data_IF_620760478686
#
_entry.id   IF_620760478686
#
_cell.length_a   1.000
_cell.length_b   1.000
_cell.length_c   1.000
_cell.angle_alpha   90.00
_cell.angle_beta   90.00
_cell.angle_gamma   90.00
#
_symmetry.space_group_name_H-M   'P 1'
#
loop_
_entity.id
_entity.type
_entity.pdbx_description
1 polymer ?
#
# COMPACT_ATOMS: atom_id res chain seq x y z
N UNK A 1 -4.57 15.51 4.34
CA UNK A 1 -6.45 15.83 4.11
C UNK A 1 -6.11 17.33 2.80
N UNK A 2 -5.71 17.70 2.59
CA UNK A 2 -5.88 19.05 1.82
C UNK A 2 -6.01 18.49 0.38
N UNK A 3 -4.82 17.19 -0.22
CA UNK A 3 -4.98 16.56 -1.11
C UNK A 3 -6.34 16.18 -1.34
N UNK A 4 -6.91 15.38 -0.81
CA UNK A 4 -8.41 14.80 -0.84
C UNK A 4 -8.82 15.82 -1.26
N UNK A 5 -9.52 16.47 -0.61
CA UNK A 5 -10.28 18.24 -0.83
C UNK A 5 -10.03 18.66 -2.03
N UNK A 6 -8.61 18.90 -2.54
CA UNK A 6 -8.68 19.32 -3.67
C UNK A 6 -9.14 18.60 -4.99
N UNK A 7 -9.07 17.02 -4.51
CA UNK A 7 -9.59 15.74 -5.59
C UNK A 7 -10.92 16.06 -5.68
N UNK A 8 -12.08 16.70 -4.54
CA UNK A 8 -13.16 16.17 -4.08
C UNK A 8 -13.37 15.05 -3.70
N UNK A 9 -12.31 14.07 -2.91
CA UNK A 9 -12.45 12.77 -2.47
C UNK A 9 -12.59 12.55 -1.12
N UNK A 10 -13.30 11.35 -0.86
CA UNK A 10 -13.57 11.31 0.87
C UNK A 10 -12.25 10.65 1.31
N UNK A 11 -11.55 10.90 2.48
CA UNK A 11 -10.30 10.44 2.77
C UNK A 11 -10.62 9.72 4.09
N UNK A 12 -10.37 8.58 4.40
CA UNK A 12 -9.82 8.52 5.90
C UNK A 12 -8.55 8.03 6.15
N UNK A 13 -8.36 8.47 7.23
CA UNK A 13 -6.79 8.69 8.15
C UNK A 13 -6.84 7.47 9.27
N UNK A 14 -6.02 6.87 9.17
CA UNK A 14 -6.04 5.66 10.40
C UNK A 14 -4.36 6.01 10.77
N UNK A 15 -5.00 6.27 11.91
CA UNK A 15 -3.99 6.10 13.16
C UNK A 15 -4.24 6.11 14.35
N UNK A 16 -3.39 5.76 15.32
CA UNK A 16 -3.70 5.66 16.86
C UNK A 16 -3.11 6.96 18.19
N UNK A 17 -2.83 7.75 17.12
CA UNK A 17 -1.99 9.17 17.70
C UNK A 17 -3.10 10.29 17.34
N UNK A 18 -3.97 10.63 18.52
CA UNK A 18 -4.52 11.14 17.61
C UNK A 18 -4.70 12.70 18.23
N UNK A 19 -3.44 12.52 19.56
CA UNK A 19 -2.68 13.93 19.30
C UNK A 19 -2.17 15.12 18.59
N UNK A 20 -1.89 14.13 17.35
CA UNK A 20 -1.51 14.68 16.27
C UNK A 20 -2.27 15.30 14.92
N UNK A 21 -3.58 14.80 15.14
CA UNK A 21 -4.39 15.17 14.15
C UNK A 21 -5.20 16.79 14.12
N UNK A 22 -4.76 17.13 13.11
CA UNK A 22 -5.35 18.49 12.39
C UNK A 22 -7.30 18.30 12.53
N UNK A 23 -8.09 19.44 12.20
CA UNK A 23 -8.94 19.73 12.45
C UNK A 23 -9.48 18.89 10.78
N UNK A 24 -10.37 18.08 10.88
CA UNK A 24 -10.81 17.05 9.69
C UNK A 24 -11.82 18.15 9.09
N UNK A 25 -12.02 18.42 7.55
CA UNK A 25 -13.11 18.58 6.49
C UNK A 25 -13.95 17.30 6.96
N UNK A 26 -15.29 18.08 6.71
CA UNK A 26 -16.53 17.32 6.56
C UNK A 26 -16.24 16.10 5.59
N UNK A 27 -15.36 16.02 4.51
CA UNK A 27 -15.05 14.63 3.75
C UNK A 27 -14.07 13.91 4.28
N UNK A 28 -13.24 14.56 5.53
CA UNK A 28 -12.56 13.52 5.97
C UNK A 28 -13.33 12.64 7.27
N UNK A 29 -13.02 11.66 7.78
CA UNK A 29 -12.67 10.69 8.74
C UNK A 29 -11.34 9.97 9.36
N UNK A 30 -11.54 9.94 10.45
CA UNK A 30 -10.54 8.93 11.41
C UNK A 30 -11.14 8.12 11.99
N UNK A 31 -9.68 6.57 12.00
CA UNK A 31 -10.11 5.78 12.37
C UNK A 31 -8.82 5.52 13.29
N UNK A 32 -9.22 5.28 14.48
CA UNK A 32 -7.66 3.92 15.14
C UNK A 32 -6.76 2.92 14.31
N UNK A 33 -8.03 2.34 14.41
CA UNK A 33 -7.65 0.97 13.37
C UNK A 33 -8.25 0.45 12.02
N UNK A 34 -8.46 -0.02 11.32
CA UNK A 34 -9.32 -0.98 10.16
C UNK A 34 -8.62 -2.01 9.67
N UNK A 35 -9.52 -2.97 9.76
CA UNK A 35 -8.47 -4.55 8.87
C UNK A 35 -8.36 -3.78 7.35
N UNK A 36 -7.33 -3.79 6.66
CA UNK A 36 -7.08 -3.36 5.05
C UNK A 36 -7.91 -4.12 4.25
N UNK A 37 -7.32 -5.61 4.50
CA UNK A 37 -8.17 -6.45 3.85
C UNK A 37 -9.65 -6.30 3.75
N UNK A 38 -10.52 -5.90 4.27
CA UNK A 38 -11.68 -5.29 4.33
C UNK A 38 -12.31 -3.48 3.61
N UNK A 39 -11.00 -3.33 4.16
CA UNK A 39 -11.12 -1.23 3.94
C UNK A 39 -10.72 -1.30 2.76
N UNK A 40 -9.55 -1.67 1.95
CA UNK A 40 -8.60 -1.54 0.65
C UNK A 40 -9.51 -1.95 -0.39
N UNK A 41 -10.56 -3.01 -0.62
CA UNK A 41 -11.74 -3.37 -1.46
C UNK A 41 -12.30 -1.97 -1.99
N UNK A 42 -12.59 -1.30 -0.84
CA UNK A 42 -13.76 -0.29 -1.47
C UNK A 42 -12.85 1.44 -1.44
N UNK A 43 -11.55 1.52 -1.09
CA UNK A 43 -10.59 2.42 -1.33
C UNK A 43 -10.07 2.57 -2.85
N UNK A 44 -10.22 3.62 -3.46
CA UNK A 44 -9.82 4.24 -4.67
C UNK A 44 -8.20 4.56 -4.58
N UNK A 45 -7.63 4.65 -3.40
CA UNK A 45 -5.97 4.79 -3.48
C UNK A 45 -5.70 4.48 -2.28
N UNK A 46 -4.71 4.21 -1.93
CA UNK A 46 -3.60 3.88 -0.48
C UNK A 46 -2.56 4.76 -0.42
N UNK A 47 -2.50 5.44 0.54
CA UNK A 47 -1.25 6.51 0.68
C UNK A 47 -0.61 5.83 2.20
N UNK A 48 0.59 6.29 1.73
CA UNK A 48 1.07 5.14 3.43
C UNK A 48 3.06 5.19 2.82
N UNK A 49 3.52 4.79 3.37
CA UNK A 49 5.72 4.84 3.87
C UNK A 49 6.09 3.66 3.35
N UNK A 50 5.34 2.92 2.57
CA UNK A 50 5.64 1.60 1.81
C UNK A 50 5.94 0.18 2.34
N UNK A 51 5.75 0.22 4.04
CA UNK A 51 6.00 -0.84 4.55
C UNK A 51 5.63 -2.44 3.84
N UNK A 52 6.44 -3.37 3.97
CA UNK A 52 6.00 -4.66 3.19
C UNK A 52 4.84 -4.93 3.45
N UNK A 53 4.30 -5.19 4.34
CA UNK A 53 2.89 -5.95 4.94
C UNK A 53 1.72 -4.69 4.36
N UNK A 54 1.41 -3.59 4.54
CA UNK A 54 0.71 -2.74 3.81
C UNK A 54 0.59 -2.41 2.18
N UNK A 55 1.87 -2.49 2.17
CA UNK A 55 2.23 -2.59 0.08
C UNK A 55 1.04 -4.06 -0.54
N UNK A 56 1.43 -5.07 0.23
CA UNK A 56 1.00 -6.52 -0.30
C UNK A 56 -0.20 -6.66 0.19
N UNK A 57 -0.67 -5.76 1.14
CA UNK A 57 -2.28 -5.84 0.89
C UNK A 57 -2.91 -5.16 -0.03
N UNK A 58 -2.28 -4.01 -0.37
CA UNK A 58 -2.69 -2.78 -1.45
C UNK A 58 -2.70 -3.46 -3.01
N UNK A 59 -1.68 -4.37 -2.91
CA UNK A 59 -1.29 -5.57 -4.54
C UNK A 59 -2.24 -6.54 -4.57
N UNK A 60 -3.00 -7.34 -3.51
CA UNK A 60 -3.71 -7.81 -3.48
C UNK A 60 -5.28 -7.76 -3.43
N UNK A 61 -5.38 -5.99 -2.97
CA UNK A 61 -6.51 -5.41 -3.35
C UNK A 61 -7.03 -5.09 -4.74
N UNK A 62 -5.45 -4.62 -5.48
CA UNK A 62 -5.87 -3.92 -6.92
C UNK A 62 -5.43 -2.64 -6.56
N UNK A 63 -5.06 -2.02 -5.42
CA UNK A 63 -5.57 -0.75 -5.13
C UNK A 63 -3.91 0.03 -5.58
N UNK A 64 -3.68 0.82 -6.68
CA UNK A 64 -2.95 2.01 -6.79
C UNK A 64 -2.49 2.36 -5.52
N UNK A 65 -1.11 2.99 -5.00
CA UNK A 65 -0.46 3.37 -4.01
C UNK A 65 0.54 4.58 -4.16
N UNK A 66 0.52 5.20 -3.39
CA UNK A 66 0.98 6.99 -3.40
C UNK A 66 1.93 6.54 -2.14
N UNK A 67 2.74 6.26 -2.61
CA UNK A 67 4.56 5.91 -1.30
C UNK A 67 5.14 7.47 -0.94
N UNK A 68 5.50 7.42 0.60
CA UNK A 68 6.14 8.14 1.52
C UNK A 68 7.41 7.64 2.14
N UNK A 69 7.97 6.85 1.61
CA UNK A 69 9.65 6.32 2.44
C UNK A 69 9.90 7.17 2.71
N UNK A 70 9.87 6.48 4.35
CA UNK A 70 11.00 7.27 5.50
C UNK A 70 12.25 6.68 5.85
N UNK A 71 12.27 5.46 5.54
CA UNK A 71 13.68 4.79 5.77
C UNK A 71 13.85 3.11 5.68
N UNK A 72 14.67 2.76 6.27
CA UNK A 72 14.76 0.73 6.07
C UNK A 72 14.59 0.41 4.79
N UNK A 73 13.57 -0.41 4.64
CA UNK A 73 12.92 -1.17 3.06
C UNK A 73 12.58 -0.03 2.12
N UNK A 74 11.69 0.80 2.66
CA UNK A 74 10.31 1.49 2.16
C UNK A 74 11.13 2.17 0.84
N UNK A 75 12.11 2.69 0.82
CA UNK A 75 12.84 3.44 -0.52
C UNK A 75 12.86 1.93 -1.94
N UNK A 76 13.33 0.57 -1.55
CA UNK A 76 13.46 -0.22 -2.02
C UNK A 76 12.16 -0.53 -2.54
N UNK A 77 10.99 -1.25 -1.72
CA UNK A 77 9.89 -1.15 -2.29
C UNK A 77 9.06 0.06 -2.45
N UNK A 78 9.56 1.04 -2.94
CA UNK A 78 8.65 2.03 -3.70
C UNK A 78 8.89 1.61 -4.79
N UNK A 79 10.68 2.00 -5.13
CA UNK A 79 11.02 1.48 -6.52
C UNK A 79 10.36 0.61 -6.90
N UNK A 80 10.42 -0.55 -6.21
CA UNK A 80 9.61 -1.71 -7.08
C UNK A 80 8.24 -1.92 -7.33
N UNK A 81 7.27 -1.33 -6.46
CA UNK A 81 5.90 -0.88 -7.22
C UNK A 81 5.90 0.40 -7.94
N UNK A 82 7.10 1.15 -8.15
CA UNK A 82 6.85 2.24 -8.87
C UNK A 82 7.06 1.32 -10.79
N UNK A 83 8.40 0.35 -10.73
CA UNK A 83 8.72 -0.34 -12.00
C UNK A 83 6.96 -1.30 -11.96
N UNK A 84 6.71 -1.53 -11.36
CA UNK A 84 5.34 -2.17 -11.37
C UNK A 84 3.95 -1.53 -12.15
N UNK A 85 4.15 -0.32 -12.05
CA UNK A 85 3.23 0.53 -12.86
C UNK A 85 2.19 0.61 -11.77
N UNK A 86 2.28 0.08 -10.42
CA UNK A 86 0.93 0.60 -9.76
C UNK A 86 1.20 1.85 -8.78
N UNK A 87 2.15 2.38 -8.35
CA UNK A 87 2.26 3.13 -7.22
C UNK A 87 3.00 4.50 -8.19
N UNK A 88 2.85 5.65 -7.67
CA UNK A 88 4.01 6.89 -7.61
C UNK A 88 4.61 7.14 -5.94
N UNK A 89 5.51 8.10 -5.59
CA UNK A 89 6.11 8.40 -4.82
C UNK A 89 6.07 10.36 -4.28
N UNK A 90 6.33 10.21 -3.12
CA UNK A 90 6.54 11.70 -2.74
C UNK A 90 7.75 11.73 -1.94
N UNK A 91 8.70 12.25 -1.77
CA UNK A 91 9.50 12.54 -0.54
C UNK A 91 9.26 13.79 0.39
N UNK A 92 9.09 12.49 1.85
CA UNK A 92 8.99 13.27 2.63
C UNK A 92 8.66 15.09 2.86
N UNK A 93 10.02 15.51 2.50
CA UNK A 93 9.76 17.02 2.57
C UNK A 93 9.17 17.41 1.49
N UNK A 94 8.93 17.07 0.79
CA UNK A 94 7.44 17.81 -0.49
C UNK A 94 6.24 16.98 -0.08
N UNK A 95 5.48 16.38 0.55
CA UNK A 95 4.65 15.88 1.38
C UNK A 95 3.67 16.95 1.80
N UNK A 96 3.01 17.54 0.74
CA UNK A 96 2.12 18.57 0.49
C UNK A 96 0.88 17.90 -0.58
N UNK A 97 -0.03 18.85 0.13
CA UNK A 97 -1.49 18.51 -0.64
C UNK A 97 -1.46 19.14 -2.27
N UNK A 98 -0.43 19.82 -2.18
CA UNK A 98 -0.42 20.65 -3.75
C UNK A 98 0.29 19.79 -4.78
N UNK A 99 1.49 19.11 -3.61
CA UNK A 99 2.31 18.04 -4.53
C UNK A 99 1.84 16.35 -4.87
N UNK A 100 0.68 16.18 -3.39
CA UNK A 100 0.22 15.04 -3.15
C UNK A 100 -1.00 14.64 -4.53
N UNK A 101 -1.76 15.83 -4.53
CA UNK A 101 -3.37 15.83 -5.18
C UNK A 101 -2.76 15.45 -6.64
N UNK A 102 -1.69 16.16 -7.40
CA UNK A 102 -1.91 15.80 -8.76
C UNK A 102 -1.61 14.29 -9.47
N UNK A 103 0.04 13.58 -7.93
CA UNK A 103 0.24 12.49 -7.87
C UNK A 103 -1.06 11.57 -7.88
N UNK A 104 -1.61 11.60 -6.56
CA UNK A 104 -2.99 10.72 -6.99
C UNK A 104 -4.28 11.09 -7.80
N UNK A 105 -3.82 12.05 -8.57
CA UNK A 105 -5.16 12.29 -9.74
C UNK A 105 -4.70 11.14 -10.76
N UNK A 106 -3.17 11.61 -11.20
CA UNK A 106 -2.78 10.62 -11.86
C UNK A 106 -3.02 8.94 -11.78
N UNK A 107 -2.41 8.67 -10.50
CA UNK A 107 -2.92 7.19 -10.06
C UNK A 107 -4.31 6.78 -10.34
N UNK A 108 -5.57 7.50 -10.06
CA UNK A 108 -6.82 7.57 -10.17
C UNK A 108 -7.19 7.46 -11.76
N UNK A 109 -6.33 8.27 -12.70
CA UNK A 109 -7.43 8.39 -14.11
C UNK A 109 -6.25 7.43 -14.58
N UNK A 110 -5.45 7.19 -15.05
CA UNK A 110 -4.27 6.44 -15.73
C UNK A 110 -5.29 4.72 -15.91
N UNK A 111 -5.71 4.47 -16.79
CA UNK A 111 -5.71 2.87 -17.47
C UNK A 111 -4.60 2.35 -17.20
N UNK A 112 -3.26 2.58 -17.61
CA UNK A 112 -2.26 1.66 -17.35
C UNK A 112 -1.99 1.42 -15.85
N UNK A 113 -1.90 2.23 -14.78
CA UNK A 113 -2.13 2.00 -13.64
C UNK A 113 -3.24 0.96 -13.44
N UNK A 114 -4.32 1.39 -13.80
CA UNK A 114 -5.61 0.64 -13.13
C UNK A 114 -5.47 -1.01 -14.01
N UNK A 115 -5.05 -1.20 -14.96
CA UNK A 115 -4.67 -2.23 -15.46
C UNK A 115 -3.29 -3.29 -14.93
N UNK A 116 -2.08 -2.11 -14.55
CA UNK A 116 -1.64 -3.10 -14.02
C UNK A 116 -1.65 -3.29 -12.02
N UNK A 117 -2.51 -2.75 -12.03
CA UNK A 117 -3.36 -3.25 -10.22
C UNK A 117 -4.34 -4.37 -10.63
N UNK A 118 -5.05 -4.60 -11.58
CA UNK A 118 -5.63 -5.83 -11.63
C UNK A 118 -5.50 -6.89 -11.94
N UNK A 119 -3.97 -6.59 -12.66
CA UNK A 119 -3.04 -7.88 -13.25
C UNK A 119 -1.92 -8.48 -11.74
N UNK A 120 -2.03 -7.76 -10.88
CA UNK A 120 -1.11 -8.21 -9.78
C UNK A 120 -1.97 -8.68 -8.91
N UNK A 121 -2.88 -7.83 -8.63
CA UNK A 121 -4.03 -8.46 -7.93
C UNK A 121 -4.70 -9.70 -8.15
N UNK A 122 -4.84 -10.29 -9.29
CA UNK A 122 -5.03 -10.95 -10.14
C UNK A 122 -4.11 -12.31 -9.62
N UNK A 123 -3.00 -12.30 -9.62
CA UNK A 123 -1.51 -12.80 -9.34
C UNK A 123 -1.38 -13.16 -7.97
N UNK A 124 -2.03 -12.84 -7.25
CA UNK A 124 -1.79 -12.59 -5.90
C UNK A 124 -3.15 -13.28 -4.93
N UNK A 125 -4.01 -13.96 -5.62
CA UNK A 125 -5.62 -14.35 -5.45
C UNK A 125 -5.78 -15.80 -5.29
N UNK A 126 -4.52 -16.45 -5.84
CA UNK A 126 -4.60 -17.86 -5.90
C UNK A 126 -4.24 -18.54 -4.60
N UNK A 127 -3.55 -17.86 -3.19
CA UNK A 127 -3.58 -18.41 -2.97
C UNK A 127 -2.15 -19.35 -2.48
N UNK A 128 -1.75 -20.21 -3.77
CA UNK A 128 -0.36 -21.27 -4.03
C UNK A 128 0.49 -20.43 -3.26
N UNK A 129 1.34 -19.05 -3.33
CA UNK A 129 2.46 -18.50 -2.56
C UNK A 129 2.35 -19.05 -1.16
N UNK A 130 1.92 -19.76 -0.32
CA UNK A 130 1.91 -19.99 1.05
C UNK A 130 1.82 -21.56 1.20
N UNK A 131 0.98 -22.39 -0.06
CA UNK A 131 1.45 -23.57 -0.42
C UNK A 131 2.71 -23.78 -0.70
N UNK A 132 3.21 -23.29 -1.93
CA UNK A 132 4.34 -23.23 -2.22
C UNK A 132 5.51 -22.82 -1.31
N UNK A 133 5.53 -22.21 -0.19
CA UNK A 133 6.28 -22.13 1.02
C UNK A 133 6.49 -23.24 1.81
N UNK A 134 5.54 -23.99 1.88
CA UNK A 134 4.97 -24.89 2.98
C UNK A 134 5.85 -26.13 2.00
N UNK A 135 5.40 -25.92 1.02
CA UNK A 135 6.35 -27.25 -0.10
C UNK A 135 7.64 -27.17 -0.04
N UNK A 136 8.43 -25.62 -0.11
CA UNK A 136 9.88 -26.27 -0.44
C UNK A 136 10.49 -26.18 1.09
N UNK A 137 10.18 -25.45 2.16
CA UNK A 137 10.39 -26.04 3.67
C UNK A 137 10.42 -26.96 3.83
N UNK A 138 9.34 -28.17 3.35
CA UNK A 138 9.92 -29.46 3.36
C UNK A 138 10.44 -30.38 2.86
N UNK A 139 10.91 -29.43 1.72
CA UNK A 139 11.74 -30.18 0.69
C UNK A 139 13.51 -29.98 1.35
N UNK A 140 13.22 -28.89 2.50
CA UNK A 140 14.37 -28.37 3.18
C UNK A 140 14.57 -29.10 4.19
N UNK A 141 13.48 -30.03 4.98
CA UNK A 141 13.51 -30.41 6.52
C UNK A 141 14.23 -31.84 6.66
N UNK A 142 14.87 -32.58 5.46
CA UNK A 142 15.92 -33.39 5.82
C UNK A 142 17.29 -33.57 6.30
N UNK A 143 17.80 -31.50 5.58
CA UNK A 143 18.87 -31.27 6.18
C UNK A 143 18.81 -30.35 7.38
N UNK A 144 17.75 -30.34 7.92
CA UNK A 144 17.75 -29.74 8.76
C UNK A 144 17.92 -30.39 10.30
N UNK A 145 17.88 -32.13 10.38
CA UNK A 145 17.64 -32.85 10.98
C UNK A 145 19.63 -33.11 11.88
N UNK A 146 20.81 -32.39 10.81
CA UNK A 146 21.88 -32.84 11.36
C UNK A 146 22.63 -32.18 12.22
N UNK A 147 22.14 -31.23 13.15
CA UNK A 147 22.16 -29.90 13.56
C UNK A 147 21.96 -30.78 15.30
N UNK A 148 22.59 -31.72 15.90
CA UNK A 148 22.88 -31.96 17.38
C UNK A 148 23.51 -31.32 18.02
N UNK A 149 22.83 -30.05 18.70
CA UNK A 149 23.81 -29.77 19.31
C UNK A 149 24.77 -30.36 20.41
#
# INVERSE_FOLDING_TARGET
MDAATRLNRRALLLTRFTEHLPTLPPTAHHEGYAPLSRLLPRSAALVHHGGIGTLAQALAAGVPQLTMPMGFDQPDNTTRLVRLGVAKWVAPSEFSGETVAPLLNALLTDPAVASACAKYAGLLKDGSALTRTCELLEELGPLGRSVRL
#
